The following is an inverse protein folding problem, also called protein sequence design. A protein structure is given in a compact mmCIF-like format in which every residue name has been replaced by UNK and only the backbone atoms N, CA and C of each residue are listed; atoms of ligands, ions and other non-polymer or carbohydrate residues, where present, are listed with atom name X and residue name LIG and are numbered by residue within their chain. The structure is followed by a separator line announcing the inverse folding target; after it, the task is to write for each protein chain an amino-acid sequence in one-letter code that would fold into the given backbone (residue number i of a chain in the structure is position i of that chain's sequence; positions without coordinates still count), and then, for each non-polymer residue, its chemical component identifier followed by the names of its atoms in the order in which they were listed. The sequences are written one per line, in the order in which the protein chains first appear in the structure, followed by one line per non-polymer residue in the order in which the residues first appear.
data_IF_600065709088
#
_entry.id   IF_600065709088
#
_cell.length_a   1.000
_cell.length_b   1.000
_cell.length_c   1.000
_cell.angle_alpha   90.00
_cell.angle_beta   90.00
_cell.angle_gamma   90.00
#
_symmetry.space_group_name_H-M   'P 1'
#
loop_
_entity.id
_entity.type
_entity.pdbx_description
1 polymer ?
#
# COMPACT_ATOMS: atom_id res chain seq x y z
N UNK A 1 -21.80 -20.71 11.83
CA UNK A 1 -21.14 -19.40 11.06
C UNK A 1 -19.94 -19.01 10.94
N UNK A 2 -19.29 -18.22 10.05
CA UNK A 2 -17.98 -17.96 9.87
C UNK A 2 -17.44 -16.65 10.84
N UNK A 3 -16.97 -16.92 11.48
CA UNK A 3 -15.95 -15.81 12.52
C UNK A 3 -15.78 -14.37 11.21
N UNK A 4 -16.48 -13.34 11.62
CA UNK A 4 -16.24 -12.42 11.34
C UNK A 4 -14.40 -11.61 10.96
N UNK A 5 -13.96 -11.99 11.80
CA UNK A 5 -12.59 -12.09 12.42
C UNK A 5 -11.73 -12.40 11.10
N UNK A 6 -12.26 -13.91 11.04
CA UNK A 6 -11.51 -14.97 9.93
C UNK A 6 -11.77 -14.41 8.37
N UNK A 7 -13.17 -13.94 8.18
CA UNK A 7 -13.26 -13.45 6.35
C UNK A 7 -12.36 -11.67 6.86
N UNK A 8 -12.39 -11.14 7.75
CA UNK A 8 -11.63 -10.09 7.61
C UNK A 8 -10.08 -10.26 6.80
N UNK A 9 -9.49 -11.47 8.07
CA UNK A 9 -8.16 -11.67 8.03
C UNK A 9 -7.68 -12.46 5.94
N UNK A 10 -8.85 -13.07 5.96
CA UNK A 10 -8.38 -13.90 4.58
C UNK A 10 -8.46 -12.67 3.44
N UNK A 11 -9.83 -11.42 3.74
CA UNK A 11 -10.18 -10.52 2.93
C UNK A 11 -8.75 -9.81 2.59
N UNK A 12 -7.92 -9.40 4.19
CA UNK A 12 -6.89 -8.80 4.10
C UNK A 12 -5.64 -9.02 3.60
N UNK A 13 -5.78 -10.26 3.81
CA UNK A 13 -4.62 -11.40 3.09
C UNK A 13 -4.29 -10.77 1.37
N UNK A 14 -5.55 -11.15 0.56
CA UNK A 14 -6.30 -10.86 -0.72
C UNK A 14 -5.78 -9.72 -1.20
N UNK A 15 -5.76 -8.69 -0.22
CA UNK A 15 -5.96 -7.25 -0.95
C UNK A 15 -4.55 -7.16 -0.57
N UNK A 16 -3.48 -7.54 0.16
CA UNK A 16 -1.92 -7.26 0.74
C UNK A 16 -1.27 -7.88 -0.45
N UNK A 17 -1.58 -9.47 -1.02
CA UNK A 17 -1.19 -10.16 -1.85
C UNK A 17 -1.57 -9.56 -3.40
N UNK A 18 -2.31 -8.77 -3.65
CA UNK A 18 -2.79 -7.83 -5.15
C UNK A 18 -2.27 -6.90 -4.98
N UNK A 19 -1.55 -6.10 -3.69
CA UNK A 19 -0.88 -4.74 -3.90
C UNK A 19 0.78 -5.68 -4.21
N UNK A 20 0.85 -6.57 -3.43
CA UNK A 20 2.64 -7.11 -3.40
C UNK A 20 3.12 -7.63 -4.65
N UNK A 21 1.84 -7.88 -5.39
CA UNK A 21 2.05 -8.34 -6.73
C UNK A 21 1.57 -7.33 -8.00
N UNK A 22 1.49 -6.10 -7.94
CA UNK A 22 1.50 -5.27 -8.47
C UNK A 22 2.54 -4.35 -8.13
N UNK A 23 3.10 -4.20 -7.08
CA UNK A 23 4.52 -3.43 -7.25
C UNK A 23 5.56 -4.35 -7.56
N UNK A 24 5.32 -5.35 -7.54
CA UNK A 24 6.56 -6.48 -8.11
C UNK A 24 6.32 -6.13 -9.33
N UNK A 25 5.52 -6.52 -10.02
CA UNK A 25 5.67 -6.43 -11.68
C UNK A 25 5.80 -5.10 -12.18
N UNK A 26 5.64 -3.87 -11.18
CA UNK A 26 6.22 -3.02 -12.30
C UNK A 26 7.50 -2.64 -11.74
N UNK A 27 8.06 -2.93 -10.74
CA UNK A 27 9.51 -2.98 -10.13
C UNK A 27 10.02 -3.68 -11.21
N UNK A 28 9.59 -4.78 -11.71
CA UNK A 28 10.44 -5.70 -13.43
C UNK A 28 10.42 -5.15 -14.06
N UNK A 29 9.04 -4.34 -14.58
CA UNK A 29 8.86 -3.42 -15.81
C UNK A 29 9.43 -1.89 -15.33
N UNK A 30 10.54 -1.64 -14.28
CA UNK A 30 11.38 -0.60 -14.17
C UNK A 30 10.31 0.97 -14.53
N UNK A 31 9.28 0.66 -14.26
CA UNK A 31 8.03 1.90 -14.54
C UNK A 31 8.14 2.14 -13.38
N UNK A 32 7.57 3.74 -13.10
CA UNK A 32 7.26 4.51 -12.12
C UNK A 32 5.50 4.23 -12.14
N UNK A 33 5.40 3.81 -11.18
CA UNK A 33 4.08 2.82 -10.82
C UNK A 33 2.82 3.91 -10.59
N UNK A 34 3.39 4.68 -9.64
CA UNK A 34 2.65 5.79 -8.64
C UNK A 34 2.51 7.61 -9.24
N UNK A 35 1.73 8.02 -9.90
CA UNK A 35 1.77 9.69 -9.53
C UNK A 35 1.75 9.95 -8.03
N UNK A 36 2.94 10.83 -8.13
CA UNK A 36 3.35 11.39 -6.33
C UNK A 36 2.17 12.16 -5.68
N UNK A 37 1.07 12.58 -6.61
CA UNK A 37 -0.41 13.37 -6.17
C UNK A 37 -0.94 11.95 -5.75
N UNK A 38 -1.46 11.13 -6.56
CA UNK A 38 -2.33 9.97 -6.20
C UNK A 38 -1.73 9.27 -4.81
N UNK A 39 -0.27 8.89 -4.60
CA UNK A 39 0.44 8.04 -3.80
C UNK A 39 0.10 9.43 -2.08
N UNK A 40 0.38 10.53 -2.56
CA UNK A 40 -0.09 11.68 -1.47
C UNK A 40 -1.17 11.57 -0.30
N UNK A 41 -2.39 11.36 -1.47
CA UNK A 41 -3.64 11.55 -1.10
C UNK A 41 -3.92 10.24 -0.68
N UNK A 42 -3.72 9.23 -1.52
CA UNK A 42 -3.49 7.44 -0.57
C UNK A 42 -3.35 7.43 0.96
N UNK A 43 -1.77 7.85 1.14
CA UNK A 43 -1.16 7.45 2.12
C UNK A 43 -2.38 8.52 3.31
N UNK A 44 -2.71 9.45 3.13
CA UNK A 44 -3.43 10.19 3.75
C UNK A 44 -4.45 9.66 4.31
N UNK A 45 -5.17 9.01 2.96
CA UNK A 45 -6.14 7.93 3.45
C UNK A 45 -6.41 6.82 4.49
N UNK A 46 -5.06 5.90 3.97
CA UNK A 46 -4.75 5.03 4.58
C UNK A 46 -4.24 5.59 6.28
N UNK A 47 -3.62 6.87 6.33
CA UNK A 47 -3.69 6.95 7.80
C UNK A 47 -4.37 7.16 8.61
N UNK A 48 -5.61 7.93 7.61
CA UNK A 48 -7.16 8.19 8.35
C UNK A 48 -7.75 7.04 8.74
N UNK A 49 -7.28 5.71 7.86
CA UNK A 49 -7.71 4.42 8.33
C UNK A 49 -7.27 4.13 9.52
N UNK A 50 -5.90 4.26 9.82
CA UNK A 50 -5.22 3.56 10.57
C UNK A 50 -6.29 4.03 12.04
N UNK A 51 -6.27 5.50 12.05
CA UNK A 51 -6.50 6.12 13.20
C UNK A 51 -8.18 5.74 13.48
N UNK A 52 -8.86 5.69 12.31
CA UNK A 52 -10.35 5.10 12.42
C UNK A 52 -10.43 3.37 13.03
N UNK A 53 -9.00 2.52 12.28
CA UNK A 53 -9.34 1.20 13.04
C UNK A 53 -8.78 1.24 14.32
N UNK A 54 -8.03 2.17 15.02
CA UNK A 54 -7.59 1.91 16.41
C UNK A 54 -8.90 2.42 17.28
N UNK A 55 -9.82 3.79 16.78
CA UNK A 55 -10.87 3.70 17.35
C UNK A 55 -11.90 2.44 17.13
N UNK A 56 -12.22 1.78 16.46
CA UNK A 56 -12.96 0.58 16.86
C UNK A 56 -12.24 -0.82 17.38
N UNK A 57 -10.98 -0.61 18.16
CA UNK A 57 -10.55 -1.31 18.53
C UNK A 57 -10.33 -2.76 17.32
N UNK A 58 -10.29 -2.57 15.86
CA UNK A 58 -10.40 -3.39 15.23
C UNK A 58 -8.87 -3.76 14.85
N UNK A 59 -8.24 -4.69 14.90
CA UNK A 59 -6.90 -5.20 15.00
C UNK A 59 -6.35 -5.39 13.69
N UNK A 60 -7.14 -6.24 13.00
CA UNK A 60 -7.19 -7.25 11.99
C UNK A 60 -6.76 -5.61 11.06
N UNK A 61 -8.19 -4.78 10.78
CA UNK A 61 -8.08 -3.57 10.19
C UNK A 61 -6.93 -3.00 10.22
N UNK A 62 -6.54 -2.70 11.23
CA UNK A 62 -5.52 -2.05 11.82
C UNK A 62 -4.28 -2.39 11.31
N UNK A 63 -3.94 -4.00 10.91
CA UNK A 63 -3.01 -4.42 10.63
C UNK A 63 -2.45 -4.35 8.86
N UNK A 64 -3.73 -4.48 8.19
CA UNK A 64 -3.92 -4.27 7.08
C UNK A 64 -3.37 -2.78 6.54
N UNK A 65 -4.06 -1.75 7.17
CA UNK A 65 -4.02 -0.49 7.06
C UNK A 65 -2.28 -0.08 7.11
N UNK A 66 -1.66 -0.15 7.47
CA UNK A 66 -0.50 -0.42 8.21
C UNK A 66 0.36 -1.35 7.62
N UNK A 67 0.23 -2.15 6.88
CA UNK A 67 0.95 -2.91 5.54
C UNK A 67 0.61 -1.94 4.60
N UNK A 68 -0.34 -1.99 4.06
CA UNK A 68 -0.67 -1.22 2.69
C UNK A 68 0.11 0.19 2.53
N UNK A 69 0.02 0.86 3.81
CA UNK A 69 0.98 1.89 3.86
C UNK A 69 2.19 1.82 3.72
N UNK A 70 3.16 0.73 4.12
CA UNK A 70 4.52 0.63 4.32
C UNK A 70 4.53 0.14 2.83
N UNK A 71 3.93 -0.47 1.88
CA UNK A 71 3.97 -0.84 0.71
C UNK A 71 3.79 -0.19 -0.31
N UNK A 72 2.85 1.41 0.02
CA UNK A 72 2.64 2.48 -0.80
C UNK A 72 4.21 3.43 -0.53
N UNK A 73 4.93 3.44 0.84
CA UNK A 73 6.07 4.21 0.66
C UNK A 73 6.93 3.54 0.21
N UNK A 74 7.24 1.77 0.15
CA UNK A 74 8.07 1.36 -0.47
C UNK A 74 8.09 1.91 -2.10
N UNK A 75 6.95 2.06 -2.67
CA UNK A 75 6.56 2.19 -4.01
C UNK A 75 7.18 3.67 -4.26
N UNK A 76 6.52 4.32 -3.41
CA UNK A 76 6.86 5.94 -3.67
C UNK A 76 8.23 5.83 -3.82
N UNK A 77 8.85 5.68 -2.51
CA UNK A 77 10.67 5.44 -2.69
C UNK A 77 10.98 4.79 -4.02
N UNK A 78 10.61 3.86 -4.57
CA UNK A 78 11.38 3.14 -5.99
C UNK A 78 10.99 4.29 -6.85
N UNK A 79 9.86 5.12 -7.42
CA UNK A 79 9.35 5.40 -8.39
C UNK A 79 10.13 7.04 -8.33
N UNK A 80 10.96 7.43 -7.32
CA UNK A 80 11.30 8.43 -6.73
C UNK A 80 13.29 8.34 -7.25
N UNK A 81 13.26 7.00 -7.02
CA UNK A 81 14.62 6.61 -7.44
C UNK A 81 14.54 6.15 -8.97
N UNK A 82 13.90 5.56 -9.74
CA UNK A 82 13.21 5.59 -11.05
C UNK A 82 13.17 6.95 -11.78
N UNK A 83 12.69 8.07 -11.92
CA UNK A 83 12.82 9.06 -12.00
C UNK A 83 14.24 10.18 -12.05
N UNK A 84 14.74 9.87 -11.06
CA UNK A 84 15.94 10.25 -10.47
C UNK A 84 16.81 9.77 -11.72
N UNK A 85 16.97 8.41 -12.22
CA UNK A 85 17.92 7.44 -12.83
C UNK A 85 17.62 8.41 -14.27
N UNK A 86 16.32 8.28 -14.54
CA UNK A 86 15.94 9.05 -16.00
C UNK A 86 16.19 10.45 -15.88
N UNK A 87 16.22 10.99 -15.28
CA UNK A 87 16.44 12.62 -15.70
C UNK A 87 17.85 12.84 -15.58
N UNK A 88 18.83 12.04 -14.64
CA UNK A 88 20.14 12.06 -14.85
C UNK A 88 20.70 11.39 -16.03
N UNK A 89 19.99 10.52 -16.80
CA UNK A 89 20.07 10.06 -18.08
C UNK A 89 20.18 11.41 -19.23
N UNK A 90 18.74 11.89 -18.99
CA UNK A 90 19.07 13.56 -20.01
C UNK A 90 19.97 14.39 -20.10
#
# INVERSE_FOLDING_TARGET
MIDPVVIGAVGGIVIILSWAYETFEAMKKHKSLIDLKFATMNIFGVFLLILYSWQIENSVFMYLNITLLFIELVEIAYSIAVKKVHKKKR
#
